data_IF_930467531650
#
_entry.id   IF_930467531650
#
_cell.length_a   1.000
_cell.length_b   1.000
_cell.length_c   1.000
_cell.angle_alpha   90.00
_cell.angle_beta   90.00
_cell.angle_gamma   90.00
#
_symmetry.space_group_name_H-M   'P 1'
#
loop_
_entity.id
_entity.type
_entity.pdbx_description
1 polymer ?
#
# COMPACT_ATOMS: atom_id res chain seq x y z
N UNK A 1 -30.82 10.63 5.34
CA UNK A 1 -30.37 10.49 3.89
C UNK A 1 -29.23 11.01 4.25
N UNK A 2 -28.27 10.14 3.54
CA UNK A 2 -26.82 10.04 3.26
C UNK A 2 -26.33 11.41 3.69
N UNK A 3 -25.01 10.76 5.06
CA UNK A 3 -23.81 11.45 5.26
C UNK A 3 -22.77 10.97 3.88
N UNK A 4 -22.55 11.66 2.81
CA UNK A 4 -21.66 11.30 2.42
C UNK A 4 -20.08 12.14 2.28
N UNK A 5 -19.64 11.09 2.93
CA UNK A 5 -18.23 10.46 2.44
C UNK A 5 -17.25 11.89 2.42
N UNK A 6 -16.60 12.39 3.44
CA UNK A 6 -15.84 13.98 3.32
C UNK A 6 -14.31 13.18 3.27
N UNK A 7 -14.31 11.94 3.41
CA UNK A 7 -12.82 11.68 3.33
C UNK A 7 -12.29 11.74 1.99
N UNK A 8 -13.55 11.03 0.98
CA UNK A 8 -12.86 11.01 -0.38
C UNK A 8 -12.49 12.24 -0.89
N UNK A 9 -13.02 13.25 -0.44
CA UNK A 9 -12.49 14.75 -1.23
C UNK A 9 -11.31 14.99 -0.93
N UNK A 10 -11.00 15.47 0.24
CA UNK A 10 -10.08 15.98 0.81
C UNK A 10 -8.50 15.96 0.62
N UNK A 11 -8.29 14.37 -0.07
CA UNK A 11 -7.47 14.16 -1.42
C UNK A 11 -7.53 15.19 -2.70
N UNK A 12 -8.05 14.86 -3.05
CA UNK A 12 -8.48 15.65 -4.83
C UNK A 12 -8.50 17.12 -4.29
N UNK A 13 -9.00 17.36 -3.55
CA UNK A 13 -9.32 18.70 -3.24
C UNK A 13 -7.78 19.56 -3.03
N UNK A 14 -6.83 18.85 -2.06
CA UNK A 14 -5.40 19.41 -2.37
C UNK A 14 -4.70 19.00 -3.68
N UNK A 15 -5.15 18.56 -4.36
CA UNK A 15 -4.41 18.04 -5.57
C UNK A 15 -3.76 16.83 -6.20
N UNK A 16 -4.12 15.72 -4.96
CA UNK A 16 -3.87 14.73 -5.20
C UNK A 16 -4.46 13.53 -5.88
N UNK A 17 -5.40 13.52 -6.58
CA UNK A 17 -5.98 12.95 -7.35
C UNK A 17 -5.37 11.32 -8.12
N UNK A 18 -6.04 11.03 -8.71
CA UNK A 18 -5.30 10.11 -10.08
C UNK A 18 -4.69 10.77 -10.99
N UNK A 19 -4.79 11.73 -10.97
CA UNK A 19 -3.36 12.68 -11.69
C UNK A 19 -3.04 13.84 -10.88
N UNK A 20 -1.95 13.51 -10.18
CA UNK A 20 -1.84 14.74 -9.32
C UNK A 20 -1.73 15.99 -9.87
N UNK A 21 -1.19 17.39 -9.18
CA UNK A 21 -1.60 18.43 -9.70
C UNK A 21 -0.58 19.07 -8.99
N UNK A 22 -0.74 19.06 -7.26
CA UNK A 22 0.30 19.53 -7.03
C UNK A 22 1.41 18.36 -6.12
N UNK A 23 2.55 19.14 -5.74
CA UNK A 23 3.20 18.20 -4.62
C UNK A 23 3.16 18.42 -3.34
N UNK A 24 2.66 17.80 -2.58
CA UNK A 24 2.53 18.20 -0.86
C UNK A 24 1.51 19.31 -0.68
N UNK A 25 0.65 19.94 -1.76
CA UNK A 25 -0.18 21.01 -1.69
C UNK A 25 -0.20 21.92 -2.06
N UNK A 26 0.97 22.17 -2.29
CA UNK A 26 1.75 23.30 -2.07
C UNK A 26 2.55 24.20 -3.62
N UNK A 27 2.94 22.67 -3.95
CA UNK A 27 3.93 22.96 -5.18
C UNK A 27 3.39 22.90 -6.43
N UNK A 28 3.46 23.59 -7.82
CA UNK A 28 2.53 22.95 -8.49
C UNK A 28 3.19 21.94 -9.67
N UNK A 29 2.66 20.66 -9.75
CA UNK A 29 3.43 19.95 -10.96
C UNK A 29 3.50 20.03 -12.26
N UNK A 30 2.50 20.82 -12.85
CA UNK A 30 2.43 21.73 -14.06
C UNK A 30 3.12 22.89 -14.26
N UNK A 31 3.52 23.33 -14.75
CA UNK A 31 3.59 24.71 -15.19
C UNK A 31 1.99 25.46 -15.76
N UNK A 32 1.14 24.84 -16.80
CA UNK A 32 0.13 25.13 -16.92
C UNK A 32 -0.89 24.02 -16.68
N UNK A 33 -2.12 24.71 -15.60
CA UNK A 33 -3.01 23.62 -15.86
C UNK A 33 -3.25 22.41 -16.70
N UNK A 34 -3.59 20.73 -16.71
CA UNK A 34 -3.82 20.21 -17.66
C UNK A 34 -4.91 20.12 -17.85
N UNK A 35 -5.45 20.46 -19.04
CA UNK A 35 -7.02 20.04 -19.78
C UNK A 35 -7.16 18.44 -20.03
N UNK A 36 -9.13 19.30 -19.50
CA UNK A 36 -9.30 17.84 -19.44
C UNK A 36 -9.02 16.50 -20.61
N UNK A 37 -8.60 16.53 -21.68
CA UNK A 37 -8.23 15.87 -22.96
C UNK A 37 -7.14 15.25 -22.31
N UNK A 38 -6.08 15.71 -22.09
CA UNK A 38 -4.72 14.89 -21.28
C UNK A 38 -5.02 14.09 -20.17
N UNK A 39 -5.65 14.91 -19.32
CA UNK A 39 -6.06 13.80 -18.05
C UNK A 39 -6.79 12.66 -18.34
N UNK A 40 -7.49 12.62 -18.85
CA UNK A 40 -8.67 11.59 -19.71
C UNK A 40 -7.51 10.46 -20.68
N UNK A 41 -6.88 11.14 -21.12
CA UNK A 41 -5.27 10.08 -21.84
C UNK A 41 -4.82 9.60 -20.89
N UNK A 42 -4.77 9.72 -20.27
CA UNK A 42 -3.68 9.47 -19.04
C UNK A 42 -4.40 8.35 -18.12
N UNK A 43 -5.78 8.68 -17.82
CA UNK A 43 -6.29 7.63 -16.96
C UNK A 43 -6.77 6.44 -18.45
N UNK A 44 -6.99 6.54 -19.23
CA UNK A 44 -7.36 5.64 -20.05
C UNK A 44 -6.53 4.71 -20.32
N UNK A 45 -4.93 5.26 -20.94
CA UNK A 45 -3.48 4.76 -21.08
C UNK A 45 -2.65 4.15 -19.95
N UNK A 46 -2.87 4.52 -18.40
CA UNK A 46 -2.27 3.91 -17.55
C UNK A 46 -3.46 3.46 -16.49
N UNK A 47 -4.61 4.45 -15.73
CA UNK A 47 -5.16 3.98 -14.82
C UNK A 47 -5.85 2.73 -15.00
N UNK A 48 -6.60 2.90 -16.41
CA UNK A 48 -7.52 1.53 -16.25
C UNK A 48 -6.87 0.25 -16.81
N UNK A 49 -5.40 0.26 -17.39
CA UNK A 49 -4.97 -1.10 -17.67
C UNK A 49 -4.60 -1.14 -16.80
N UNK A 50 -3.78 -0.58 -15.45
CA UNK A 50 -3.76 -1.24 -14.35
C UNK A 50 -4.34 -1.79 -13.42
N UNK A 51 -5.38 -0.81 -13.35
CA UNK A 51 -6.94 -1.96 -12.29
C UNK A 51 -7.82 -3.09 -13.01
N UNK A 52 -7.78 -2.75 -14.43
CA UNK A 52 -8.15 -4.22 -14.95
C UNK A 52 -7.67 -5.29 -14.99
N UNK A 53 -6.09 -5.06 -15.21
CA UNK A 53 -5.05 -6.28 -14.94
C UNK A 53 -5.27 -6.66 -13.54
N UNK A 54 -4.90 -5.89 -12.48
CA UNK A 54 -4.98 -6.51 -11.27
C UNK A 54 -6.35 -7.05 -11.02
N UNK A 55 -7.84 -6.42 -11.43
CA UNK A 55 -8.92 -7.18 -11.34
C UNK A 55 -8.66 -8.59 -11.58
N UNK A 56 -8.26 -8.59 -12.88
CA UNK A 56 -8.41 -10.14 -13.59
C UNK A 56 -6.89 -11.39 -13.08
N UNK A 57 -6.46 -10.62 -12.28
CA UNK A 57 -5.65 -11.11 -11.47
C UNK A 57 -5.69 -12.09 -9.87
N UNK A 58 -6.50 -10.79 -8.96
CA UNK A 58 -7.40 -11.42 -8.22
C UNK A 58 -8.17 -12.12 -8.93
N UNK A 59 -8.89 -12.08 -9.73
CA UNK A 59 -10.23 -13.31 -10.14
C UNK A 59 -10.18 -14.38 -10.32
N UNK A 60 -8.49 -14.62 -10.65
CA UNK A 60 -7.80 -15.77 -11.34
C UNK A 60 -7.97 -16.20 -9.85
N UNK A 61 -6.94 -15.58 -8.85
CA UNK A 61 -6.67 -16.37 -8.19
C UNK A 61 -7.88 -16.51 -7.30
N UNK A 62 -9.25 -15.81 -7.01
CA UNK A 62 -10.13 -16.33 -6.57
C UNK A 62 -10.55 -17.59 -6.99
N UNK A 63 -10.70 -17.57 -8.71
CA UNK A 63 -11.28 -18.53 -8.85
C UNK A 63 -10.46 -20.68 -8.66
N UNK A 64 -9.37 -19.54 -8.55
CA UNK A 64 -8.10 -20.93 -8.85
C UNK A 64 -8.31 -21.24 -7.35
N UNK A 65 -7.96 -20.65 -5.84
CA UNK A 65 -8.10 -21.14 -4.93
C UNK A 65 -8.44 -20.80 -3.88
N UNK A 66 -10.11 -19.78 -3.87
CA UNK A 66 -11.13 -19.26 -3.38
C UNK A 66 -10.50 -18.54 -2.67
N UNK A 67 -9.66 -18.12 -1.92
CA UNK A 67 -8.95 -16.84 -1.32
C UNK A 67 -7.83 -16.21 -2.10
N UNK A 68 -7.75 -14.81 -1.78
CA UNK A 68 -6.16 -14.64 -2.03
C UNK A 68 -5.55 -13.04 -1.08
N UNK A 69 -4.72 -12.81 -0.74
CA UNK A 69 -4.02 -11.74 -0.53
C UNK A 69 -3.84 -10.94 -1.10
N UNK A 70 -4.06 -9.67 -1.06
CA UNK A 70 -3.29 -9.00 -1.86
C UNK A 70 -2.75 -7.28 -0.84
N UNK A 71 -1.07 -7.57 -1.52
CA UNK A 71 -0.18 -6.96 -0.84
C UNK A 71 0.07 -5.64 -1.71
N UNK A 72 -0.39 -4.36 -0.83
CA UNK A 72 -0.43 -3.36 -1.67
C UNK A 72 1.33 -2.71 -0.94
N UNK A 73 2.41 -2.77 -1.80
CA UNK A 73 3.46 -2.51 -1.04
C UNK A 73 3.87 -0.32 -1.14
N UNK A 74 4.08 0.16 -0.27
CA UNK A 74 4.37 1.49 0.08
C UNK A 74 5.31 1.76 0.51
N UNK A 75 6.21 2.99 0.85
CA UNK A 75 7.20 3.62 1.33
C UNK A 75 7.09 4.85 1.63
N UNK A 76 7.14 5.33 3.14
CA UNK A 76 6.92 6.40 3.21
C UNK A 76 8.24 7.37 3.56
N UNK A 77 8.36 8.76 3.51
CA UNK A 77 9.32 9.43 4.31
C UNK A 77 9.86 9.41 5.77
N UNK A 78 11.33 9.26 6.03
CA UNK A 78 11.55 8.40 7.16
C UNK A 78 10.87 9.59 8.57
N UNK A 79 10.80 10.79 8.17
CA UNK A 79 10.13 11.92 8.99
C UNK A 79 9.04 12.51 8.84
N UNK A 80 8.29 13.25 9.79
CA UNK A 80 6.88 13.95 9.55
C UNK A 80 8.19 15.48 9.01
N UNK A 81 6.88 16.19 8.59
CA UNK A 81 7.57 17.88 8.15
C UNK A 81 8.00 18.18 9.65
N UNK A 82 7.37 17.55 10.85
CA UNK A 82 8.19 18.51 12.27
C UNK A 82 9.54 17.91 12.40
N UNK A 83 9.89 16.82 11.71
CA UNK A 83 11.44 16.23 12.51
C UNK A 83 11.45 14.87 13.21
N UNK A 84 9.94 14.45 13.59
CA UNK A 84 9.36 13.03 14.28
C UNK A 84 10.06 12.28 13.48
N UNK A 85 10.29 11.38 13.99
CA UNK A 85 10.78 10.02 13.15
C UNK A 85 9.72 9.26 13.04
N UNK A 86 9.10 8.62 11.76
CA UNK A 86 8.24 7.59 11.40
C UNK A 86 8.24 6.04 12.01
N UNK A 87 7.07 5.89 12.25
CA UNK A 87 7.43 3.86 12.54
C UNK A 87 8.40 3.23 11.26
N UNK A 88 8.67 2.18 11.84
CA UNK A 88 9.57 1.70 10.84
C UNK A 88 8.41 1.14 9.63
N UNK A 89 7.74 0.24 10.10
CA UNK A 89 6.13 -0.21 8.88
C UNK A 89 5.00 0.49 9.77
N UNK A 90 4.02 0.46 8.76
CA UNK A 90 2.95 0.77 9.07
C UNK A 90 1.79 -0.02 8.30
N UNK A 91 1.02 -1.08 8.64
CA UNK A 91 0.26 -1.92 8.23
C UNK A 91 -1.08 -1.52 8.02
N UNK A 92 -1.82 -0.88 7.32
CA UNK A 92 -3.16 -0.17 6.67
C UNK A 92 -4.16 -1.45 6.21
N UNK A 93 -5.36 -1.75 6.77
CA UNK A 93 -5.85 -2.83 6.94
C UNK A 93 -7.65 -2.05 6.56
N UNK A 94 -7.64 -0.62 6.47
CA UNK A 94 -8.51 0.44 6.35
C UNK A 94 -9.63 -0.13 7.94
N UNK A 95 -8.87 -0.32 8.96
CA UNK A 95 -9.22 -0.39 10.25
C UNK A 95 -9.93 -2.37 10.48
N UNK A 96 -9.93 -3.04 9.86
CA UNK A 96 -9.83 -4.38 9.66
C UNK A 96 -11.41 -4.74 8.95
N UNK A 97 -11.09 -3.99 7.70
CA UNK A 97 -12.10 -3.87 6.98
C UNK A 97 -11.75 -4.12 5.20
N UNK A 98 -10.79 -4.27 5.43
CA UNK A 98 -10.14 -5.10 3.94
C UNK A 98 -9.38 -6.57 4.40
N UNK A 99 -8.92 -6.46 5.34
CA UNK A 99 -8.00 -7.97 5.89
C UNK A 99 -8.31 -8.22 6.79
N UNK A 100 -8.79 -9.39 7.00
CA UNK A 100 -8.59 -10.80 8.51
C UNK A 100 -7.42 -10.29 9.47
N UNK A 101 -8.00 -9.74 10.58
CA UNK A 101 -6.71 -9.55 11.93
C UNK A 101 -5.91 -10.50 12.22
N UNK A 102 -6.05 -12.10 11.90
CA UNK A 102 -5.12 -13.00 11.93
C UNK A 102 -3.96 -12.66 10.45
N UNK A 103 -4.32 -12.15 9.60
CA UNK A 103 -3.54 -11.92 8.56
C UNK A 103 -2.64 -10.79 9.29
N UNK A 104 -3.43 -9.75 9.62
CA UNK A 104 -2.68 -8.51 9.84
C UNK A 104 -1.57 -8.66 10.71
N UNK A 105 -1.88 -8.99 11.50
CA UNK A 105 -0.73 -10.16 13.39
C UNK A 105 0.28 -11.01 12.68
N UNK A 106 -0.12 -11.73 11.60
CA UNK A 106 1.40 -12.64 11.13
C UNK A 106 2.25 -11.48 10.59
N UNK A 107 1.85 -10.70 9.78
CA UNK A 107 3.15 -9.57 8.82
C UNK A 107 3.47 -8.71 10.08
N UNK A 108 2.94 -8.24 11.14
CA UNK A 108 3.18 -7.92 12.20
C UNK A 108 4.47 -8.20 13.11
N UNK A 109 3.85 -10.01 12.88
CA UNK A 109 5.00 -10.34 14.03
C UNK A 109 6.24 -10.86 12.67
N UNK A 110 6.17 -11.05 11.65
CA UNK A 110 7.44 -11.17 10.46
C UNK A 110 8.01 -9.95 10.85
N UNK A 111 7.63 -8.54 10.53
CA UNK A 111 8.58 -7.58 10.73
C UNK A 111 9.15 -7.46 12.53
N UNK A 112 8.22 -7.62 13.40
CA UNK A 112 8.55 -7.72 14.70
C UNK A 112 9.48 -7.88 15.25
N UNK A 113 9.58 -9.43 14.96
CA UNK A 113 10.44 -10.76 14.94
C UNK A 113 12.21 -10.16 14.37
N UNK A 114 11.87 -9.31 13.26
CA UNK A 114 13.48 -8.85 12.97
C UNK A 114 13.81 -7.66 13.19
N UNK A 115 12.66 -7.26 14.35
CA UNK A 115 13.26 -5.63 15.33
C UNK A 115 12.56 -4.69 14.52
N UNK A 116 12.15 -4.65 13.98
CA UNK A 116 11.38 -3.55 13.18
C UNK A 116 9.95 -3.11 13.93
N UNK A 117 10.16 -1.34 14.51
CA UNK A 117 8.95 -1.06 14.59
C UNK A 117 7.73 -0.91 14.10
N UNK A 118 6.47 -1.71 14.52
CA UNK A 118 5.72 -1.86 13.49
C UNK A 118 3.99 -1.42 14.17
N UNK A 119 3.51 -0.60 13.18
CA UNK A 119 2.23 0.15 13.92
C UNK A 119 1.09 -0.18 12.71
N UNK A 120 -0.71 0.18 13.10
CA UNK A 120 -1.54 -0.11 12.01
C UNK A 120 -2.15 1.09 12.55
N UNK A 121 -2.73 1.31 10.77
CA UNK A 121 -3.50 2.19 10.30
C UNK A 121 -3.24 3.69 10.60
N UNK A 122 -2.42 4.13 10.94
CA UNK A 122 -2.08 5.51 11.31
C UNK A 122 -0.80 5.90 11.26
N UNK A 123 -0.31 7.11 10.08
CA UNK A 123 -1.37 7.64 9.69
C UNK A 123 -1.95 6.81 8.54
N UNK A 124 -1.18 6.00 7.35
CA UNK A 124 -1.71 5.27 6.46
C UNK A 124 -3.03 3.93 7.08
N UNK A 125 -4.13 3.99 6.67
CA UNK A 125 -5.53 3.08 7.26
C UNK A 125 -5.40 2.31 5.61
N UNK A 126 -4.27 1.73 5.10
CA UNK A 126 -4.91 1.68 3.59
C UNK A 126 -5.84 2.65 3.06
N UNK A 127 -4.89 2.74 1.10
CA UNK A 127 -5.37 3.52 0.09
C UNK A 127 -6.55 2.95 -0.64
N UNK A 128 -6.26 3.13 -2.29
CA UNK A 128 -7.32 2.60 -2.85
C UNK A 128 -7.43 1.61 -3.39
N UNK A 129 -6.11 0.62 -3.29
CA UNK A 129 -6.45 -1.17 -3.82
C UNK A 129 -7.11 -1.60 -2.21
N UNK A 130 -6.52 -1.16 -0.89
CA UNK A 130 -7.01 -1.73 -0.20
C UNK A 130 -8.67 -1.55 -0.10
N UNK A 131 -9.01 -0.23 -0.20
CA UNK A 131 -10.67 0.10 -0.54
C UNK A 131 -11.41 -0.66 -1.12
N UNK A 132 -11.20 -0.86 -2.72
CA UNK A 132 -11.72 -0.95 -3.77
C UNK A 132 -11.61 -2.85 -3.70
N UNK A 133 -10.39 -3.14 -3.70
CA UNK A 133 -10.31 -4.83 -3.54
C UNK A 133 -10.47 -5.10 -2.28
N UNK A 134 -9.97 -4.79 -1.06
CA UNK A 134 -10.97 -5.48 0.08
C UNK A 134 -11.91 -6.07 0.13
N UNK A 135 -12.55 -7.13 0.31
CA UNK A 135 -13.35 -8.14 0.69
C UNK A 135 -13.51 -9.53 1.11
N UNK A 136 -12.87 -9.25 2.62
CA UNK A 136 -12.20 -10.35 3.55
C UNK A 136 -13.28 -11.48 3.38
N UNK A 137 -14.98 -11.03 3.44
CA UNK A 137 -15.71 -11.97 3.61
C UNK A 137 -16.22 -12.73 2.32
N UNK A 138 -15.61 -12.61 1.25
CA UNK A 138 -15.32 -13.12 0.12
C UNK A 138 -14.44 -14.05 -0.36
N UNK A 139 -13.25 -14.09 0.11
CA UNK A 139 -12.12 -14.69 0.56
C UNK A 139 -11.19 -13.61 -0.19
N UNK A 140 -11.21 -12.11 -0.51
CA UNK A 140 -10.10 -11.49 -1.06
C UNK A 140 -10.04 -10.38 0.04
N UNK A 141 -8.76 -10.62 1.11
CA UNK A 141 -7.91 -9.71 1.63
C UNK A 141 -7.29 -9.04 1.14
N UNK A 142 -6.81 -7.34 1.26
CA UNK A 142 -5.63 -6.46 1.12
C UNK A 142 -5.14 -6.10 2.17
N UNK A 143 -4.35 -5.91 2.45
CA UNK A 143 -3.49 -5.05 3.26
C UNK A 143 -2.16 -4.49 2.58
N UNK A 144 -2.52 -3.12 3.17
CA UNK A 144 -0.96 -2.15 2.58
C UNK A 144 -0.06 -1.89 3.41
N UNK A 145 1.33 -2.10 3.36
CA UNK A 145 2.55 -1.83 4.26
C UNK A 145 2.91 -0.79 3.74
N UNK A 146 3.81 0.09 4.41
CA UNK A 146 4.03 1.18 4.58
C UNK A 146 5.42 1.36 4.81
N UNK A 147 6.79 1.00 4.27
CA UNK A 147 8.13 0.99 4.97
C UNK A 147 8.79 2.78 4.93
N UNK A 148 9.47 2.61 6.32
CA UNK A 148 10.03 4.01 6.41
C UNK A 148 11.25 4.23 5.55
N UNK A 149 11.59 4.65 4.56
CA UNK A 149 12.21 4.82 3.94
C UNK A 149 13.92 4.94 4.04
N UNK A 150 14.04 5.54 5.26
CA UNK A 150 15.16 6.03 5.99
C UNK A 150 15.81 4.48 6.33
N UNK A 151 14.91 3.70 6.72
CA UNK A 151 15.80 2.42 7.00
C UNK A 151 17.00 1.86 5.88
N UNK A 152 16.51 2.61 4.82
CA UNK A 152 17.00 1.65 3.13
C UNK A 152 18.29 2.88 2.57
N UNK A 153 17.42 4.20 2.62
CA UNK A 153 18.06 5.14 2.02
C UNK A 153 18.21 6.77 2.26
N UNK A 154 19.35 6.65 2.05
CA UNK A 154 19.75 8.41 2.98
C UNK A 154 19.08 9.14 2.03
N UNK A 155 18.16 10.44 2.33
CA UNK A 155 17.42 10.88 2.12
C UNK A 155 17.89 12.35 1.45
N UNK A 156 19.29 12.11 1.60
CA UNK A 156 19.45 13.54 1.06
C UNK A 156 20.61 13.05 -0.64
N UNK A 157 21.22 11.93 -0.26
CA UNK A 157 22.03 11.41 -1.35
C UNK A 157 21.62 10.61 -2.14
N UNK A 158 19.96 9.61 -1.72
CA UNK A 158 19.67 9.30 -2.33
C UNK A 158 20.37 7.39 -2.63
N UNK A 159 21.18 7.35 -2.01
CA UNK A 159 22.32 6.43 -1.63
C UNK A 159 21.67 5.36 -0.77
N UNK A 160 22.05 4.21 -0.83
CA UNK A 160 21.38 2.94 -0.46
C UNK A 160 22.69 3.31 1.06
N UNK A 161 21.92 2.98 2.15
CA UNK A 161 22.68 2.70 4.03
C UNK A 161 23.20 1.51 3.89
N UNK A 162 24.27 1.77 4.99
CA UNK A 162 24.80 0.35 4.88
C UNK A 162 24.63 -0.71 5.29
N UNK A 163 23.13 -0.70 5.89
CA UNK A 163 22.17 -1.75 6.55
C UNK A 163 21.35 -1.99 4.90
N UNK A 164 21.83 -1.55 3.82
CA UNK A 164 20.76 -2.25 3.19
C UNK A 164 20.31 -3.61 2.89
N UNK A 165 21.85 -4.07 2.39
CA UNK A 165 21.33 -5.50 2.25
C UNK A 165 20.49 -6.37 2.94
N UNK A 166 20.69 -6.12 3.94
CA UNK A 166 20.32 -6.71 5.59
C UNK A 166 19.06 -6.57 5.19
N UNK A 167 18.34 -5.13 5.39
CA UNK A 167 17.32 -4.51 5.13
C UNK A 167 16.32 -5.63 3.96
N UNK A 168 17.25 -5.83 2.91
CA UNK A 168 16.37 -6.15 1.60
C UNK A 168 16.38 -7.85 1.71
N UNK A 169 17.29 -8.61 2.45
CA UNK A 169 17.33 -10.05 2.61
C UNK A 169 15.69 -9.76 4.14
N UNK A 170 15.37 -9.12 5.09
CA UNK A 170 14.76 -9.19 5.75
C UNK A 170 13.28 -8.78 5.42
N UNK A 171 13.07 -7.82 4.27
CA UNK A 171 12.19 -7.53 3.38
C UNK A 171 11.86 -9.08 2.43
N UNK A 172 12.68 -9.79 1.93
CA UNK A 172 12.45 -10.85 0.61
C UNK A 172 12.06 -12.09 1.85
N UNK A 173 12.07 -12.05 3.42
CA UNK A 173 11.32 -13.23 3.71
C UNK A 173 10.45 -12.81 4.31
N UNK A 174 10.77 -11.63 4.99
CA UNK A 174 8.68 -11.17 5.19
C UNK A 174 7.59 -11.88 4.00
N UNK A 175 8.21 -11.09 2.53
CA UNK A 175 7.37 -11.70 1.60
C UNK A 175 7.39 -13.13 1.83
N UNK A 176 8.46 -13.89 1.64
CA UNK A 176 8.57 -15.28 1.18
C UNK A 176 7.85 -16.33 2.75
N UNK A 177 7.71 -15.02 3.65
CA UNK A 177 7.06 -15.73 5.12
C UNK A 177 5.21 -15.74 4.31
N UNK A 178 4.71 -14.32 3.97
CA UNK A 178 3.73 -14.50 3.35
C UNK A 178 3.39 -15.35 2.58
N UNK A 179 4.18 -15.44 1.44
CA UNK A 179 3.70 -16.29 0.27
C UNK A 179 3.81 -17.80 0.44
N UNK A 180 4.17 -18.30 1.94
CA UNK A 180 4.34 -19.43 2.31
C UNK A 180 3.10 -20.01 3.39
N UNK A 181 2.76 -18.42 3.59
CA UNK A 181 1.68 -19.26 5.36
C UNK A 181 0.77 -20.15 5.08
N UNK A 182 0.91 -21.66 4.87
CA UNK A 182 0.56 -22.48 4.66
C UNK A 182 0.63 -23.50 5.82
N UNK A 183 -0.74 -23.43 6.81
CA UNK A 183 -1.07 -24.30 7.76
C UNK A 183 -2.45 -24.07 8.31
N UNK A 184 -3.18 -24.33 7.54
CA UNK A 184 -5.21 -24.40 8.00
C UNK A 184 -5.87 -24.53 7.17
N UNK A 185 -5.23 -25.73 6.12
CA UNK A 185 -5.82 -25.79 5.08
C UNK A 185 -5.33 -25.23 3.86
N UNK A 186 -5.89 -25.16 2.73
CA UNK A 186 -5.57 -24.47 1.40
C UNK A 186 -3.87 -24.13 0.68
N UNK A 187 -3.94 -24.60 -0.21
CA UNK A 187 -2.86 -24.06 -1.17
C UNK A 187 -3.26 -22.91 -1.70
N UNK A 188 -2.02 -21.65 -1.57
CA UNK A 188 -1.92 -20.52 -2.45
C UNK A 188 -0.94 -20.12 -2.89
N UNK A 189 -1.14 -20.13 -4.21
CA UNK A 189 0.45 -19.71 -5.07
C UNK A 189 0.40 -17.87 -5.02
N UNK A 190 1.94 -17.85 -5.06
CA UNK A 190 1.86 -16.00 -5.23
C UNK A 190 2.21 -15.74 -6.32
N UNK A 191 2.52 -14.51 -7.04
CA UNK A 191 2.62 -13.77 -8.22
C UNK A 191 3.61 -12.30 -7.47
#
# INVERSE_FOLDING_TARGET
MARKNRARYGRVENGLGVVPTFISGEIPVYKKPLTLRQARKRIEALYHPYHDLLSELLTTAQKNFGQNLLVDCHYMPGFTFQGTRRPDVILGDRCGVSCHPETVDFIRVLFESRGYGVTGNSPYAGGYAASDYGRPMEGIEAVQIEINRDLYVNPVTCKSKRGYERFADDIYDVIGAITHRSSGSWLMAAE
#
